data_IF_750265533616
#
_entry.id   IF_750265533616
#
_cell.length_a   1.000
_cell.length_b   1.000
_cell.length_c   1.000
_cell.angle_alpha   90.00
_cell.angle_beta   90.00
_cell.angle_gamma   90.00
#
_symmetry.space_group_name_H-M   'P 1'
#
loop_
_entity.id
_entity.type
_entity.pdbx_description
1 polymer ?
#
# COMPACT_ATOMS: atom_id res chain seq x y z
N UNK A 1 -4.11 -14.55 -9.46
CA UNK A 1 -2.26 -15.37 -9.52
C UNK A 1 -2.70 -15.32 -7.96
N UNK A 2 -2.67 -16.14 -7.22
CA UNK A 2 -2.52 -15.83 -5.93
C UNK A 2 -0.44 -16.50 -5.72
N UNK A 3 -0.06 -15.98 -4.59
CA UNK A 3 1.21 -16.11 -4.29
C UNK A 3 2.02 -16.27 -3.02
N UNK A 4 0.40 -16.22 -1.77
CA UNK A 4 0.02 -17.04 -0.55
C UNK A 4 -0.66 -16.02 0.11
N UNK A 5 -0.89 -16.68 1.57
CA UNK A 5 -2.37 -15.92 1.86
C UNK A 5 -1.90 -14.99 3.25
N UNK A 6 -0.31 -14.42 3.10
CA UNK A 6 0.26 -13.79 4.61
C UNK A 6 0.89 -12.85 3.55
N UNK A 7 0.90 -11.59 4.62
CA UNK A 7 1.62 -10.22 4.22
C UNK A 7 2.97 -10.39 4.60
N UNK A 8 3.56 -10.63 3.10
CA UNK A 8 5.41 -11.54 3.04
C UNK A 8 6.09 -10.27 2.23
N UNK A 9 6.97 -9.96 2.66
CA UNK A 9 7.65 -8.93 1.63
C UNK A 9 8.35 -9.59 0.83
N UNK A 10 8.41 -11.53 0.83
CA UNK A 10 9.29 -11.69 0.26
C UNK A 10 8.13 -12.39 -1.52
N UNK A 11 7.06 -12.09 -0.78
CA UNK A 11 5.69 -12.65 -1.61
C UNK A 11 5.48 -11.67 -2.42
N UNK A 12 5.12 -10.19 -1.61
CA UNK A 12 5.38 -8.73 -2.47
C UNK A 12 6.43 -8.38 -3.84
N UNK A 13 7.69 -8.96 -3.36
CA UNK A 13 9.02 -9.01 -4.26
C UNK A 13 8.38 -10.01 -5.36
N UNK A 14 7.99 -10.76 -5.28
CA UNK A 14 7.79 -11.75 -5.84
C UNK A 14 7.03 -11.54 -7.23
N UNK A 15 5.58 -10.67 -6.74
CA UNK A 15 4.52 -10.27 -7.21
C UNK A 15 4.80 -8.80 -8.15
N UNK A 16 5.84 -8.08 -7.53
CA UNK A 16 6.41 -6.58 -8.63
C UNK A 16 7.57 -7.31 -9.64
N UNK A 17 7.73 -8.44 -9.32
CA UNK A 17 8.77 -9.30 -10.59
C UNK A 17 7.77 -9.58 -11.40
N UNK A 18 6.62 -10.53 -11.16
CA UNK A 18 6.04 -11.01 -12.03
C UNK A 18 5.88 -10.04 -13.02
N UNK A 19 5.01 -8.48 -12.14
CA UNK A 19 3.80 -7.53 -12.94
C UNK A 19 5.16 -6.99 -13.91
N UNK A 20 6.44 -6.56 -13.48
CA UNK A 20 7.32 -6.37 -14.82
C UNK A 20 8.16 -7.62 -15.68
N UNK A 21 7.69 -8.44 -15.42
CA UNK A 21 7.77 -9.75 -16.39
C UNK A 21 6.38 -9.84 -17.36
N UNK A 22 5.56 -9.78 -17.20
CA UNK A 22 4.47 -9.60 -17.74
C UNK A 22 4.14 -8.31 -18.57
N UNK A 23 4.61 -7.07 -17.86
CA UNK A 23 4.80 -6.11 -18.56
C UNK A 23 5.84 -6.33 -19.84
N UNK A 24 6.56 -6.76 -19.62
CA UNK A 24 8.04 -7.04 -21.13
C UNK A 24 7.62 -7.53 -21.78
N UNK A 25 6.54 -8.28 -21.85
CA UNK A 25 5.77 -9.17 -22.80
C UNK A 25 5.42 -8.03 -24.31
N UNK A 26 4.89 -7.01 -23.27
CA UNK A 26 3.51 -6.20 -24.40
C UNK A 26 2.81 -6.82 -24.48
N UNK A 27 1.72 -7.66 -24.12
CA UNK A 27 0.80 -8.84 -24.12
C UNK A 27 -0.39 -7.69 -24.98
N UNK A 28 -0.56 -7.39 -25.91
CA UNK A 28 -1.87 -6.47 -26.35
C UNK A 28 -3.07 -7.12 -26.16
N UNK A 29 -4.29 -6.92 -25.37
CA UNK A 29 -5.18 -7.55 -24.55
C UNK A 29 -5.25 -7.55 -23.01
N UNK A 30 -4.09 -7.13 -22.59
CA UNK A 30 -4.18 -6.98 -21.30
C UNK A 30 -4.43 -5.20 -20.85
N UNK A 31 -5.21 -5.46 -19.88
CA UNK A 31 -6.10 -4.53 -19.94
C UNK A 31 -5.79 -3.64 -18.46
N UNK A 32 -5.56 -4.46 -17.43
CA UNK A 32 -5.23 -3.80 -15.91
C UNK A 32 -4.52 -5.09 -15.62
N UNK A 33 -3.06 -4.72 -14.94
CA UNK A 33 -2.63 -5.42 -14.21
C UNK A 33 -2.51 -4.52 -12.42
N UNK A 34 -3.25 -5.26 -11.13
CA UNK A 34 -3.55 -5.33 -9.98
C UNK A 34 -2.72 -6.05 -9.22
N UNK A 35 -1.65 -5.53 -8.65
CA UNK A 35 -1.44 -6.34 -7.73
C UNK A 35 -1.54 -5.80 -6.11
N UNK A 36 -1.56 -7.21 -4.99
CA UNK A 36 -2.06 -6.73 -3.92
C UNK A 36 -1.14 -7.61 -2.93
N UNK A 37 -1.63 -7.39 -1.53
CA UNK A 37 -0.57 -8.23 -0.66
C UNK A 37 0.18 -9.57 -0.82
N UNK A 38 -0.50 -10.75 -1.74
CA UNK A 38 -0.81 -12.16 -2.03
C UNK A 38 -0.80 -12.21 -3.10
N UNK A 39 -1.64 -11.62 -3.93
CA UNK A 39 -1.73 -12.02 -5.57
C UNK A 39 -1.65 -11.01 -6.41
N UNK A 40 -2.04 -11.57 -7.59
CA UNK A 40 -2.16 -10.41 -8.74
C UNK A 40 -3.82 -10.67 -9.30
N UNK A 41 -4.49 -9.57 -9.87
CA UNK A 41 -5.48 -9.63 -10.45
C UNK A 41 -5.32 -9.07 -12.07
N UNK A 42 -5.07 -9.67 -13.04
CA UNK A 42 -5.05 -9.39 -14.43
C UNK A 42 -6.49 -9.57 -14.87
N UNK A 43 -6.62 -7.91 -15.35
CA UNK A 43 -7.87 -7.87 -16.45
C UNK A 43 -7.69 -7.92 -17.57
N UNK A 44 -8.14 -8.56 -18.48
CA UNK A 44 -7.75 -9.09 -20.13
C UNK A 44 -9.40 -9.04 -20.97
N UNK A 45 -8.39 -8.80 -22.31
CA UNK A 45 -9.61 -9.07 -23.40
C UNK A 45 -10.18 -10.56 -23.77
N UNK A 46 -11.34 -10.81 -23.15
CA UNK A 46 -11.77 -12.67 -23.60
C UNK A 46 -11.36 -12.41 -24.76
N UNK A 47 -12.16 -11.55 -25.89
CA UNK A 47 -12.13 -11.68 -27.27
C UNK A 47 -10.80 -12.35 -27.93
N UNK A 48 -9.12 -12.00 -27.12
CA UNK A 48 -8.00 -11.92 -27.92
C UNK A 48 -7.31 -13.31 -26.99
N UNK A 49 -8.01 -13.43 -25.95
CA UNK A 49 -7.22 -14.73 -24.76
C UNK A 49 -8.35 -15.39 -24.17
N UNK A 50 -7.99 -16.72 -24.66
CA UNK A 50 -8.99 -17.50 -23.36
C UNK A 50 -8.38 -17.93 -22.59
N UNK A 51 -8.95 -18.35 -20.92
CA UNK A 51 -8.12 -18.47 -19.55
C UNK A 51 -7.30 -19.51 -19.77
N UNK A 52 -7.29 -20.64 -20.69
CA UNK A 52 -6.38 -21.34 -20.85
C UNK A 52 -5.09 -21.32 -21.48
N UNK A 53 -5.05 -20.56 -22.64
CA UNK A 53 -4.04 -19.49 -23.41
C UNK A 53 -3.30 -18.36 -22.30
N UNK A 54 -4.26 -17.51 -22.14
CA UNK A 54 -3.29 -16.66 -21.14
C UNK A 54 -2.77 -17.56 -19.73
N UNK A 55 -3.29 -18.45 -19.01
CA UNK A 55 -2.61 -19.34 -17.93
C UNK A 55 -1.38 -19.59 -18.88
N UNK A 56 -1.40 -20.54 -19.87
CA UNK A 56 0.01 -20.70 -20.71
C UNK A 56 0.94 -19.68 -20.71
N UNK A 57 0.63 -18.80 -20.95
CA UNK A 57 1.72 -17.80 -21.48
C UNK A 57 2.22 -16.93 -19.90
N UNK A 58 1.75 -16.82 -18.85
CA UNK A 58 1.95 -16.37 -17.91
C UNK A 58 2.37 -17.35 -16.64
N UNK A 59 2.07 -18.56 -16.84
CA UNK A 59 2.35 -19.48 -16.15
C UNK A 59 4.03 -19.51 -15.53
N UNK A 60 5.11 -19.50 -16.96
CA UNK A 60 6.19 -19.29 -16.84
C UNK A 60 6.92 -17.99 -16.30
N UNK A 61 6.71 -17.46 -16.34
CA UNK A 61 6.58 -15.95 -15.95
C UNK A 61 6.53 -15.99 -14.16
N UNK A 62 5.56 -16.45 -13.82
CA UNK A 62 4.62 -16.52 -12.77
C UNK A 62 5.59 -17.55 -11.63
N UNK A 63 6.32 -18.66 -12.38
CA UNK A 63 7.18 -19.71 -11.72
C UNK A 63 8.49 -19.34 -11.30
N UNK A 64 9.19 -18.40 -12.10
CA UNK A 64 10.66 -17.79 -11.64
C UNK A 64 10.71 -17.58 -10.42
N UNK A 65 11.94 -18.17 -10.34
CA UNK A 65 12.43 -17.92 -9.06
C UNK A 65 12.95 -16.60 -8.84
N UNK A 66 12.41 -15.89 -7.53
CA UNK A 66 12.67 -14.57 -7.17
C UNK A 66 14.60 -14.04 -7.35
N UNK A 67 14.42 -13.22 -8.34
CA UNK A 67 16.07 -12.53 -8.02
C UNK A 67 16.05 -11.66 -7.16
N UNK A 68 17.51 -12.33 -6.61
CA UNK A 68 17.77 -10.80 -5.58
C UNK A 68 18.23 -10.15 -6.42
N UNK A 69 17.27 -8.86 -5.94
CA UNK A 69 17.56 -7.51 -6.66
C UNK A 69 18.54 -6.68 -6.62
N UNK A 70 19.65 -7.21 -6.56
CA UNK A 70 20.39 -5.87 -6.36
C UNK A 70 20.75 -4.72 -6.89
N UNK A 71 20.00 -4.56 -7.87
CA UNK A 71 19.77 -3.04 -8.69
C UNK A 71 18.97 -2.01 -8.23
N UNK A 72 17.89 -2.79 -7.55
CA UNK A 72 16.69 -1.68 -7.24
C UNK A 72 17.21 -0.26 -6.15
N UNK A 73 17.59 0.80 -6.65
CA UNK A 73 17.65 1.58 -5.96
C UNK A 73 16.41 2.20 -5.58
N UNK A 74 16.38 1.37 -3.74
CA UNK A 74 15.19 1.84 -3.11
C UNK A 74 14.80 2.86 -2.87
N UNK A 75 13.55 3.98 -3.23
CA UNK A 75 13.56 4.81 -2.73
C UNK A 75 12.65 4.68 -1.67
N UNK A 76 13.31 5.75 -0.98
CA UNK A 76 12.71 6.46 0.11
C UNK A 76 11.93 7.74 0.23
N UNK A 77 10.82 7.39 0.37
CA UNK A 77 10.01 8.97 0.58
C UNK A 77 9.88 9.30 2.01
N UNK A 78 10.47 10.45 2.01
CA UNK A 78 9.90 11.29 3.54
C UNK A 78 8.50 11.90 3.55
N UNK A 79 7.68 11.45 4.06
CA UNK A 79 6.08 12.17 4.26
C UNK A 79 6.06 12.69 6.03
N UNK A 80 6.40 14.25 5.68
CA UNK A 80 6.51 14.83 6.96
C UNK A 80 4.86 15.17 7.17
N UNK A 81 4.45 14.38 8.72
CA UNK A 81 3.33 14.44 8.98
C UNK A 81 3.23 15.15 10.79
N UNK A 82 2.30 16.08 10.79
CA UNK A 82 2.32 16.36 12.33
C UNK A 82 1.14 15.05 12.78
N UNK A 83 1.63 15.09 14.19
CA UNK A 83 0.85 14.30 14.72
C UNK A 83 -0.18 14.91 15.96
N UNK A 84 -1.31 13.95 15.92
CA UNK A 84 -2.02 14.58 17.01
C UNK A 84 -3.20 15.62 17.24
N UNK A 85 -3.52 16.22 18.21
CA UNK A 85 -4.32 16.94 18.06
C UNK A 85 -5.38 17.16 17.40
N UNK A 86 -5.81 18.12 16.43
CA UNK A 86 -6.98 18.08 15.51
C UNK A 86 -6.61 17.43 14.15
N UNK A 87 -5.18 17.29 13.99
CA UNK A 87 -4.63 16.40 12.69
C UNK A 87 -4.35 14.79 12.80
N UNK A 88 -4.80 14.61 14.06
CA UNK A 88 -4.39 13.14 14.62
C UNK A 88 -5.50 12.78 15.76
N UNK A 89 -6.60 13.16 15.96
CA UNK A 89 -7.85 12.63 16.83
C UNK A 89 -7.57 11.33 17.41
N UNK A 90 -7.06 10.67 16.75
CA UNK A 90 -7.58 8.97 17.57
C UNK A 90 -6.02 8.72 18.01
N UNK A 91 -5.37 9.57 18.00
CA UNK A 91 -3.55 9.38 18.39
C UNK A 91 -3.78 8.83 20.55
N UNK A 92 -4.31 9.81 20.53
CA UNK A 92 -4.48 9.15 22.41
C UNK A 92 -5.72 7.86 22.61
N UNK A 93 -6.78 7.37 21.74
CA UNK A 93 -7.51 6.02 21.49
C UNK A 93 -5.82 4.63 21.04
N UNK A 94 -5.15 5.25 20.34
CA UNK A 94 -4.26 4.60 19.79
C UNK A 94 -3.19 4.15 20.89
N UNK A 95 -2.41 5.44 21.48
CA UNK A 95 -1.55 4.87 22.59
C UNK A 95 -2.42 4.57 23.76
N UNK A 96 -3.47 4.44 24.56
CA UNK A 96 -4.64 4.05 25.42
C UNK A 96 -5.16 2.39 25.34
N UNK A 97 -5.39 2.39 24.00
CA UNK A 97 -5.43 1.05 23.41
C UNK A 97 -3.94 -0.22 23.74
N UNK A 98 -2.90 0.40 23.32
CA UNK A 98 -1.68 -0.56 23.35
C UNK A 98 -0.89 -0.27 24.78
N UNK A 99 -1.58 0.36 26.03
CA UNK A 99 -0.49 0.85 27.08
C UNK A 99 0.56 1.82 26.68
N UNK A 100 0.81 2.50 25.96
CA UNK A 100 1.62 3.71 25.55
C UNK A 100 1.25 4.65 25.84
N UNK A 101 2.54 5.82 25.65
CA UNK A 101 2.22 7.36 25.35
C UNK A 101 2.12 7.62 24.48
N UNK A 102 1.18 8.97 23.86
CA UNK A 102 1.32 9.24 22.47
C UNK A 102 2.67 9.52 21.75
N UNK A 103 3.98 10.38 22.51
CA UNK A 103 4.98 10.44 22.21
C UNK A 103 5.82 8.61 22.17
N UNK A 104 5.52 7.69 22.58
CA UNK A 104 5.92 6.40 22.23
C UNK A 104 5.31 5.91 20.67
N UNK A 105 4.03 6.14 20.88
CA UNK A 105 3.09 6.13 19.24
C UNK A 105 3.88 6.45 18.42
N UNK A 106 4.00 7.80 18.19
CA UNK A 106 4.99 8.71 17.68
C UNK A 106 5.80 7.89 17.17
N UNK A 107 6.98 7.97 18.00
CA UNK A 107 8.29 7.18 17.67
C UNK A 107 8.61 5.94 17.16
N UNK A 108 7.78 5.04 17.83
CA UNK A 108 7.65 3.93 16.64
C UNK A 108 7.10 3.91 15.46
N UNK A 109 5.85 5.15 15.39
CA UNK A 109 5.32 5.06 13.84
C UNK A 109 6.38 5.84 13.08
N UNK A 110 7.57 6.87 13.21
CA UNK A 110 8.02 7.52 12.62
C UNK A 110 9.51 6.80 12.53
N UNK A 111 9.77 6.05 12.97
CA UNK A 111 11.09 4.77 13.48
C UNK A 111 11.27 4.10 12.71
N UNK A 112 10.60 4.09 11.82
CA UNK A 112 10.57 2.67 10.44
C UNK A 112 10.13 2.94 9.10
N UNK A 113 11.43 2.11 8.35
CA UNK A 113 10.69 2.42 6.78
C UNK A 113 9.88 1.78 6.29
N UNK A 114 8.45 1.96 5.87
CA UNK A 114 7.33 1.28 5.25
C UNK A 114 7.50 0.89 4.36
N UNK A 115 7.15 -0.33 3.70
CA UNK A 115 6.97 -0.84 1.98
C UNK A 115 5.13 -0.51 1.51
N UNK A 116 5.72 0.27 0.33
CA UNK A 116 4.25 0.39 -0.08
C UNK A 116 4.24 -1.13 -0.69
N UNK A 117 2.90 -2.04 -0.32
CA UNK A 117 2.77 -3.39 -0.98
C UNK A 117 1.98 -3.30 -2.09
N UNK A 118 1.03 -2.23 -1.91
CA UNK A 118 0.07 -2.02 -3.19
C UNK A 118 -0.83 -0.32 -2.96
N UNK A 119 -1.73 -0.57 -4.35
CA UNK A 119 -2.19 0.77 -3.97
C UNK A 119 -3.73 0.54 -4.29
N UNK A 120 -4.46 1.54 -3.68
CA UNK A 120 -5.89 0.84 -4.15
C UNK A 120 -7.01 1.96 -3.00
N UNK A 121 -8.11 1.18 -3.30
CA UNK A 121 -9.23 1.85 -2.30
C UNK A 121 -10.13 3.22 -3.23
N UNK A 122 -9.00 4.45 -3.03
CA UNK A 122 -9.12 5.52 -3.96
C UNK A 122 -7.60 5.97 -5.03
N UNK A 123 -7.64 6.24 -5.63
CA UNK A 123 -5.77 6.77 -6.26
C UNK A 123 -5.47 7.40 -5.70
N UNK A 124 -4.34 6.77 -5.55
CA UNK A 124 -2.84 7.23 -4.09
C UNK A 124 -2.99 7.04 -2.97
N UNK A 125 -4.10 6.39 -2.57
CA UNK A 125 -3.81 5.15 -1.56
C UNK A 125 -3.09 4.57 -1.45
N UNK A 126 -2.54 4.27 -0.42
CA UNK A 126 -1.09 3.55 -0.16
C UNK A 126 -1.22 2.57 1.01
N UNK A 127 -1.02 1.09 0.65
CA UNK A 127 -1.21 0.34 1.83
C UNK A 127 0.27 -0.16 2.04
N UNK A 128 0.93 0.24 3.51
CA UNK A 128 2.05 0.30 3.75
C UNK A 128 1.87 -0.50 4.62
N UNK A 129 3.13 -1.68 4.34
CA UNK A 129 3.75 -3.05 5.68
C UNK A 129 4.49 -2.73 6.23
N UNK A 130 5.46 -3.62 7.52
CA UNK A 130 6.02 -3.58 8.09
C UNK A 130 6.32 -2.65 9.61
N UNK A 131 4.64 -2.12 9.77
CA UNK A 131 4.57 -1.09 11.05
C UNK A 131 4.60 -2.60 12.25
N UNK A 132 5.17 -1.86 13.32
CA UNK A 132 5.23 -2.19 14.56
C UNK A 132 3.79 -2.71 15.51
N UNK A 133 4.01 -4.13 15.53
CA UNK A 133 2.70 -4.66 16.32
C UNK A 133 1.90 -4.06 17.64
N UNK A 134 3.30 -3.76 18.15
CA UNK A 134 3.22 -2.51 19.45
C UNK A 134 2.15 -1.54 19.42
N UNK A 135 1.55 -0.90 18.30
CA UNK A 135 0.74 0.37 17.40
C UNK A 135 -0.29 -0.43 17.11
N UNK A 136 -0.25 -1.51 16.76
CA UNK A 136 -1.59 -1.95 15.97
C UNK A 136 -3.03 -1.87 16.51
N UNK A 137 -4.12 -1.00 15.90
CA UNK A 137 -5.22 -1.05 16.86
C UNK A 137 -6.23 -1.26 15.78
N UNK A 138 -7.71 -1.72 16.02
CA UNK A 138 -8.39 -1.78 14.93
C UNK A 138 -9.38 -0.97 15.10
N UNK A 139 -10.23 -0.85 13.53
CA UNK A 139 -10.37 -0.10 12.91
C UNK A 139 -11.83 0.67 13.58
N UNK A 140 -12.46 1.68 13.68
CA UNK A 140 -13.03 2.13 14.14
C UNK A 140 -14.72 1.39 13.81
N UNK A 141 -15.30 1.18 15.08
CA UNK A 141 -16.83 -0.01 14.96
C UNK A 141 -17.94 0.95 13.49
N UNK A 142 -17.66 2.14 13.65
CA UNK A 142 -18.19 3.15 12.78
C UNK A 142 -17.26 3.66 11.80
N UNK A 143 -17.28 3.61 10.46
CA UNK A 143 -16.72 4.36 10.10
C UNK A 143 -16.78 6.10 9.85
N UNK A 144 -15.96 7.03 9.65
CA UNK A 144 -16.24 8.47 9.54
C UNK A 144 -17.01 8.34 8.03
N UNK A 145 -17.98 9.55 7.82
CA UNK A 145 -18.41 9.63 6.90
C UNK A 145 -17.46 11.01 6.08
N UNK A 146 -16.57 11.33 6.35
CA UNK A 146 -15.05 12.19 6.20
C UNK A 146 -13.73 12.13 6.52
N UNK A 147 -13.15 11.84 5.88
CA UNK A 147 -11.47 11.83 6.36
C UNK A 147 -10.57 12.58 5.38
N UNK A 148 -10.18 13.93 5.99
CA UNK A 148 -9.53 14.60 5.15
C UNK A 148 -8.06 14.25 4.70
N UNK A 149 -8.23 15.06 3.32
CA UNK A 149 -6.94 14.85 2.52
C UNK A 149 -5.28 14.91 3.44
N UNK A 150 -4.93 13.84 3.10
CA UNK A 150 -3.63 13.56 3.56
C UNK A 150 -3.18 13.17 5.35
N UNK A 151 -4.57 12.53 5.55
CA UNK A 151 -4.61 11.93 6.68
C UNK A 151 -4.04 11.06 6.57
N UNK A 152 -3.15 10.47 7.67
CA UNK A 152 -2.21 9.23 7.96
C UNK A 152 -2.98 8.67 9.55
N UNK A 153 -3.33 7.16 9.15
CA UNK A 153 -3.85 6.49 9.77
C UNK A 153 -3.75 4.68 9.80
N UNK A 154 -3.78 4.50 11.13
CA UNK A 154 -3.62 2.68 11.42
C UNK A 154 -4.89 2.13 11.70
N UNK A 155 -5.08 0.86 10.88
CA UNK A 155 -5.81 -0.17 10.81
C UNK A 155 -5.36 -1.73 11.13
N UNK A 156 -5.73 -2.38 12.55
CA UNK A 156 -4.98 -3.37 12.34
C UNK A 156 -3.24 -3.09 12.59
N UNK A 157 -2.91 -4.19 11.58
CA UNK A 157 -1.20 -3.84 11.37
C UNK A 157 -0.72 -2.74 10.71
N UNK A 158 -1.70 -2.27 9.80
CA UNK A 158 -1.30 -1.58 8.78
C UNK A 158 -1.38 0.27 9.06
N UNK A 159 -0.46 0.66 7.89
CA UNK A 159 -0.64 1.89 8.24
C UNK A 159 -0.54 2.72 7.40
N UNK A 160 -1.46 3.83 6.38
CA UNK A 160 -1.90 4.35 5.36
C UNK A 160 -1.60 6.12 4.96
N UNK A 161 -1.96 6.66 4.35
CA UNK A 161 -2.09 7.82 3.85
C UNK A 161 -2.92 7.85 2.82
N UNK A 162 -4.00 9.08 3.21
CA UNK A 162 -5.33 9.14 2.47
C UNK A 162 -4.89 10.23 1.40
N UNK A 163 -5.10 10.24 0.17
CA UNK A 163 -4.89 11.00 -0.66
C UNK A 163 -5.62 12.56 -0.77
N UNK A 164 -6.94 12.02 -0.76
CA UNK A 164 -8.20 12.83 -0.65
C UNK A 164 -9.46 12.72 0.00
N UNK A 165 -10.13 13.70 0.35
CA UNK A 165 -10.97 13.77 1.14
C UNK A 165 -11.98 12.23 0.72
N UNK A 166 -12.45 11.26 1.97
CA UNK A 166 -13.30 10.36 1.97
C UNK A 166 -13.82 9.29 2.71
N UNK A 167 -14.64 9.04 2.59
CA UNK A 167 -15.02 8.08 4.00
C UNK A 167 -14.09 7.07 4.92
N UNK A 168 -14.14 7.01 5.83
CA UNK A 168 -13.20 5.57 6.29
C UNK A 168 -13.02 5.37 7.94
N UNK A 169 -12.84 4.31 8.16
CA UNK A 169 -12.63 3.91 9.26
C UNK A 169 -11.47 3.53 10.22
N UNK A 170 -10.24 4.23 9.44
CA UNK A 170 -8.92 4.34 10.16
C UNK A 170 -8.57 4.91 11.58
N UNK A 171 -7.87 4.62 12.52
CA UNK A 171 -7.78 5.41 13.53
C UNK A 171 -6.78 6.59 13.07
N UNK A 172 -7.04 7.89 13.18
CA UNK A 172 -6.43 9.05 12.41
C UNK A 172 -5.30 9.61 13.51
N UNK A 173 -4.06 9.25 13.44
CA UNK A 173 -2.86 10.07 14.08
C UNK A 173 -2.22 11.01 13.57
N UNK A 174 -2.26 11.10 12.75
CA UNK A 174 -1.42 12.49 12.32
C UNK A 174 -1.91 12.32 10.81
N UNK A 175 -1.59 13.98 10.01
CA UNK A 175 -1.87 14.87 9.03
C UNK A 175 -0.52 14.75 8.16
N UNK A 176 -0.66 14.80 6.93
CA UNK A 176 0.27 15.43 6.47
C UNK A 176 -0.01 16.58 5.05
N UNK A 177 1.06 17.56 4.89
CA UNK A 177 0.13 18.50 3.88
C UNK A 177 0.98 18.46 2.25
N UNK A 178 1.84 16.76 1.98
CA UNK A 178 1.88 16.71 0.77
C UNK A 178 0.50 15.94 0.32
N UNK A 179 0.67 16.43 -1.13
CA UNK A 179 -0.35 15.96 -2.18
C UNK A 179 -0.30 14.85 -2.57
N UNK A 180 -0.68 13.60 -2.12
CA UNK A 180 -0.16 12.21 -2.48
C UNK A 180 -0.71 11.35 -3.63
N UNK A 181 -1.85 12.22 -4.09
CA UNK A 181 -2.16 12.72 -5.74
C UNK A 181 -2.22 13.71 -6.23
N UNK A 182 -2.47 13.67 -7.18
CA UNK A 182 -2.49 14.85 -8.37
C UNK A 182 -2.55 14.61 -9.99
N UNK A 183 -3.71 14.39 -10.42
CA UNK A 183 -3.84 14.14 -11.60
C UNK A 183 -3.19 15.12 -12.56
N UNK A 184 -2.65 16.29 -12.45
CA UNK A 184 -2.33 17.22 -13.23
C UNK A 184 -0.49 16.89 -13.30
N UNK A 185 0.00 15.76 -12.34
CA UNK A 185 1.30 15.64 -12.52
C UNK A 185 1.03 14.31 -13.57
N UNK A 186 2.36 13.74 -14.61
CA UNK A 186 2.94 13.21 -15.17
C UNK A 186 2.72 11.24 -14.51
N UNK A 187 3.36 11.58 -12.97
CA UNK A 187 3.23 10.72 -12.06
C UNK A 187 2.18 11.16 -11.29
N UNK A 188 0.75 11.19 -11.35
CA UNK A 188 -0.43 11.65 -10.92
C UNK A 188 -0.19 10.92 -9.28
N UNK A 189 0.60 9.87 -9.03
CA UNK A 189 0.56 9.35 -7.69
C UNK A 189 1.92 9.92 -6.58
N UNK A 190 2.02 10.18 -5.67
CA UNK A 190 2.93 10.49 -5.20
C UNK A 190 4.37 9.03 -5.24
N UNK A 191 3.81 8.33 -4.77
CA UNK A 191 4.08 6.96 -4.37
C UNK A 191 3.89 5.46 -5.59
N UNK A 192 4.87 4.73 -5.29
CA UNK A 192 3.83 3.49 -6.34
C UNK A 192 4.66 2.82 -5.55
N UNK A 193 3.96 1.43 -5.49
CA UNK A 193 4.25 0.18 -5.10
C UNK A 193 5.74 0.01 -5.27
N UNK A 194 6.42 -0.56 -3.88
CA UNK A 194 7.87 -0.75 -3.94
C UNK A 194 8.59 0.14 -3.58
N UNK A 195 8.33 1.06 -3.51
CA UNK A 195 9.12 2.23 -2.96
C UNK A 195 8.81 2.04 -1.26
N UNK A 196 9.47 2.98 0.01
CA UNK A 196 9.43 2.95 1.03
C UNK A 196 9.70 4.07 1.29
N UNK A 197 8.33 4.49 2.22
CA UNK A 197 8.25 5.80 3.19
C UNK A 197 8.50 5.75 4.48
#
# INVERSE_FOLDING_TARGET
>A
IEFGQVIDPKINQRIRQTVAGIESLHLEGIIEIVPTYCALLIQYDALRYTYAELCRILEPICTQPVRADESELVTVVEIPTVYGGEFGPDLGFVASHNHLTEADVVSIHSGTDYLVYMMGFIPGFTYLGGMDSRIATPRLSSPRTHIPAGSVGIAGEQTGTYPSDSPGGWQIIGRTPLSMYDASREEAALLKAGDYV
#
